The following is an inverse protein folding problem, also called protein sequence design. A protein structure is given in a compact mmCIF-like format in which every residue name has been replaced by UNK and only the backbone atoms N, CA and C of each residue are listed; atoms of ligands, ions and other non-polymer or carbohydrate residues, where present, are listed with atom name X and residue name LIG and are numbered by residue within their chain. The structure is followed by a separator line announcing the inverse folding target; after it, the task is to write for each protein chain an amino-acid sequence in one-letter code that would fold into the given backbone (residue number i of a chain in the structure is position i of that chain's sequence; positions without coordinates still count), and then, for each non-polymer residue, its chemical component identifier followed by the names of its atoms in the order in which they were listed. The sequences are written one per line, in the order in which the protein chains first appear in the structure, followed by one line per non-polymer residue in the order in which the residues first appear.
data_IF_034572622452
#
_entry.id   IF_034572622452
#
_cell.length_a   1.000
_cell.length_b   1.000
_cell.length_c   1.000
_cell.angle_alpha   90.00
_cell.angle_beta   90.00
_cell.angle_gamma   90.00
#
_symmetry.space_group_name_H-M   'P 1'
#
loop_
_entity.id
_entity.type
_entity.pdbx_description
1 polymer ?
#
# COMPACT_ATOMS: atom_id res chain seq x y z
N UNK A 1 -6.32 40.04 3.69
CA UNK A 1 -6.23 39.15 2.79
C UNK A 1 -8.11 38.58 3.03
N UNK A 2 -8.76 37.94 1.72
CA UNK A 2 -10.32 37.82 2.63
C UNK A 2 -10.19 36.62 3.50
N UNK A 3 -10.84 36.89 4.90
CA UNK A 3 -10.92 35.67 5.42
C UNK A 3 -12.44 34.38 4.74
N UNK A 4 -12.44 33.42 4.74
CA UNK A 4 -13.55 32.40 3.93
C UNK A 4 -13.84 31.93 5.34
N UNK A 5 -15.19 32.00 5.80
CA UNK A 5 -15.83 31.04 6.52
C UNK A 5 -16.35 30.18 5.86
N UNK A 6 -16.42 28.86 6.27
CA UNK A 6 -17.13 27.93 6.43
C UNK A 6 -17.42 26.63 7.56
N UNK A 7 -17.55 25.52 7.24
CA UNK A 7 -18.03 24.55 8.28
C UNK A 7 -16.87 23.84 8.54
N UNK A 8 -16.44 23.43 7.44
CA UNK A 8 -14.87 22.44 7.17
C UNK A 8 -14.21 22.61 6.19
N UNK A 9 -12.46 22.47 7.13
CA UNK A 9 -11.36 22.43 5.82
C UNK A 9 -10.86 21.05 5.56
N UNK A 10 -10.79 20.86 4.66
CA UNK A 10 -9.79 19.11 4.58
C UNK A 10 -8.54 19.34 4.24
N UNK A 11 -7.71 19.14 4.63
CA UNK A 11 -6.47 19.28 4.14
C UNK A 11 -5.68 18.44 3.20
N UNK A 12 -5.33 17.90 1.38
CA UNK A 12 -5.23 17.19 1.34
C UNK A 12 -6.71 16.79 0.29
N UNK A 13 -6.22 16.82 -1.18
CA UNK A 13 -7.13 16.58 -2.27
C UNK A 13 -7.39 14.96 -2.99
N UNK A 14 -6.61 13.76 -2.30
CA UNK A 14 -6.49 12.84 -2.18
C UNK A 14 -7.64 11.68 -2.06
N UNK A 15 -8.07 10.51 -2.03
CA UNK A 15 -8.94 9.68 -1.86
C UNK A 15 -9.65 9.87 -0.34
N UNK A 16 -8.96 10.04 0.48
CA UNK A 16 -9.78 9.86 1.47
C UNK A 16 -10.29 11.67 1.89
N UNK A 17 -9.38 12.44 1.42
CA UNK A 17 -10.18 13.80 1.87
C UNK A 17 -10.95 13.93 0.39
N UNK A 18 -11.31 13.66 -0.80
CA UNK A 18 -12.45 14.07 -1.31
C UNK A 18 -13.48 13.45 -0.57
N UNK A 19 -13.03 11.88 -0.51
CA UNK A 19 -14.67 11.25 0.38
C UNK A 19 -15.26 11.92 1.86
N UNK A 20 -14.21 12.53 2.18
CA UNK A 20 -14.91 13.37 3.70
C UNK A 20 -15.90 14.15 2.96
N UNK A 21 -15.29 15.31 1.74
CA UNK A 21 -15.48 16.73 1.55
C UNK A 21 -17.27 16.08 0.63
N UNK A 22 -17.10 14.71 0.21
CA UNK A 22 -18.53 14.33 -0.64
C UNK A 22 -19.32 14.16 0.58
N UNK A 23 -19.46 13.45 1.31
CA UNK A 23 -19.69 12.96 2.74
C UNK A 23 -20.17 14.20 3.49
N UNK A 24 -19.43 14.98 3.66
CA UNK A 24 -19.59 16.05 4.66
C UNK A 24 -20.60 17.33 3.57
N UNK A 25 -20.25 17.52 2.40
CA UNK A 25 -20.95 18.57 1.97
C UNK A 25 -22.97 17.67 1.38
N UNK A 26 -22.72 16.53 0.82
CA UNK A 26 -24.44 16.02 0.77
C UNK A 26 -24.98 15.97 2.46
N UNK A 27 -24.38 16.53 3.65
CA UNK A 27 -25.32 16.66 4.65
C UNK A 27 -25.21 18.27 4.94
N UNK A 28 -24.90 18.91 3.59
CA UNK A 28 -25.56 20.23 3.56
C UNK A 28 -23.88 20.96 4.52
N UNK A 29 -22.74 20.94 4.75
CA UNK A 29 -21.80 21.43 5.01
C UNK A 29 -21.10 22.33 4.22
N UNK A 30 -21.01 23.15 4.57
CA UNK A 30 -19.77 24.34 3.68
C UNK A 30 -18.39 23.59 3.81
N UNK A 31 -17.38 23.05 2.68
CA UNK A 31 -17.01 22.13 2.76
C UNK A 31 -15.30 23.02 1.78
N UNK A 32 -14.63 23.02 2.44
CA UNK A 32 -13.58 23.78 1.65
C UNK A 32 -12.12 22.24 1.43
N UNK A 33 -12.21 22.37 0.40
CA UNK A 33 -10.62 21.51 -0.08
C UNK A 33 -9.50 21.89 -0.18
N UNK A 34 -8.36 21.63 0.24
CA UNK A 34 -7.04 22.81 -0.14
C UNK A 34 -6.00 21.48 -0.03
N UNK A 35 -5.15 21.44 -1.38
CA UNK A 35 -3.76 21.08 -1.91
C UNK A 35 -3.00 21.48 -1.98
N UNK A 36 -1.78 21.62 -1.26
CA UNK A 36 -0.44 22.30 -2.57
C UNK A 36 0.13 21.67 -3.71
N UNK A 37 -0.56 20.80 -3.79
CA UNK A 37 -0.44 20.52 -5.64
C UNK A 37 -0.75 20.81 -6.25
N UNK A 38 -0.83 20.86 -7.52
CA UNK A 38 -1.15 21.49 -8.50
C UNK A 38 -2.47 20.55 -9.06
N UNK A 39 -2.74 19.16 -8.84
CA UNK A 39 -3.63 18.37 -9.75
C UNK A 39 -3.81 17.41 -8.52
N UNK A 40 -5.71 17.67 -8.75
CA UNK A 40 -6.14 16.48 -7.49
C UNK A 40 -5.96 14.83 -7.85
N UNK A 41 -5.77 14.05 -7.17
CA UNK A 41 -6.26 12.73 -6.95
C UNK A 41 -5.01 11.97 -7.64
N UNK A 42 -3.68 12.81 -7.21
CA UNK A 42 -2.34 12.14 -7.96
C UNK A 42 -1.85 10.97 -7.83
N UNK A 43 -2.08 10.35 -6.56
CA UNK A 43 -2.17 8.55 -5.83
C UNK A 43 -2.87 7.92 -6.58
N UNK A 44 -4.01 8.54 -6.98
CA UNK A 44 -5.15 7.59 -7.55
C UNK A 44 -5.06 7.61 -9.04
N UNK A 45 -4.27 8.81 -9.61
CA UNK A 45 -3.84 9.03 -10.92
C UNK A 45 -2.97 7.96 -11.60
N UNK A 46 -1.80 7.73 -10.34
CA UNK A 46 -0.52 6.61 -11.31
C UNK A 46 -1.19 5.31 -10.41
N UNK A 47 -2.17 4.79 -9.63
CA UNK A 47 -1.94 3.37 -8.96
C UNK A 47 -2.86 2.31 -10.18
N UNK A 48 -2.03 1.53 -9.93
CA UNK A 48 -2.07 0.43 -10.68
C UNK A 48 -1.92 0.47 -11.77
N UNK A 49 -1.04 0.97 -12.03
CA UNK A 49 -0.29 1.21 -13.70
C UNK A 49 -1.20 2.39 -14.67
N UNK A 50 -1.90 2.92 -13.76
CA UNK A 50 -2.97 4.36 -14.54
C UNK A 50 -4.10 3.42 -14.71
N UNK A 51 -4.73 2.59 -14.39
CA UNK A 51 -5.96 2.26 -14.81
C UNK A 51 -7.04 2.16 -12.40
N UNK A 52 -6.38 2.38 -11.49
CA UNK A 52 -6.51 2.69 -10.55
C UNK A 52 -7.01 1.30 -9.77
N UNK A 53 -6.55 0.45 -9.06
CA UNK A 53 -6.55 -0.60 -8.40
C UNK A 53 -7.75 0.08 -7.00
N UNK A 54 -9.01 0.45 -7.55
CA UNK A 54 -9.65 1.48 -6.23
C UNK A 54 -10.18 0.42 -5.17
N UNK A 55 -10.92 -1.00 -5.27
CA UNK A 55 -11.38 -1.07 -4.00
C UNK A 55 -10.60 -2.90 -4.20
N UNK A 56 -10.67 -3.86 -3.32
CA UNK A 56 -10.73 -5.18 -3.42
C UNK A 56 -12.27 -5.51 -2.27
N UNK A 57 -12.96 -6.43 -2.97
CA UNK A 57 -14.20 -7.26 -2.80
C UNK A 57 -13.86 -8.15 -1.30
N UNK A 58 -12.37 -8.87 -1.27
CA UNK A 58 -12.67 -9.77 0.03
C UNK A 58 -11.65 -8.69 1.13
N UNK A 59 -12.14 -7.24 1.28
CA UNK A 59 -11.69 -6.48 2.49
C UNK A 59 -12.07 -7.19 3.47
N UNK A 60 -11.45 -7.54 4.75
CA UNK A 60 -11.64 -7.82 6.05
C UNK A 60 -10.58 -6.78 6.51
N UNK A 61 -10.45 -6.70 7.58
CA UNK A 61 -10.03 -5.89 9.17
C UNK A 61 -8.55 -6.65 9.50
N UNK A 62 -8.62 -8.07 8.63
CA UNK A 62 -6.93 -8.62 9.01
C UNK A 62 -6.27 -8.42 7.66
N UNK A 63 -6.77 -7.64 6.68
CA UNK A 63 -6.04 -7.03 5.77
C UNK A 63 -5.10 -5.82 6.12
N UNK A 64 -5.06 -5.34 6.80
CA UNK A 64 -4.95 -4.32 7.93
C UNK A 64 -3.61 -4.64 8.82
N UNK A 65 -2.64 -3.77 8.59
CA UNK A 65 -1.47 -3.55 9.77
C UNK A 65 -1.94 -2.07 10.63
N UNK A 66 -1.65 -1.95 11.61
CA UNK A 66 -1.56 -0.90 12.83
C UNK A 66 -1.21 -1.89 13.92
N UNK A 67 -0.68 -0.36 14.81
CA UNK A 67 -0.54 -0.65 16.49
C UNK A 67 -1.80 -1.27 17.20
N UNK A 68 -3.18 -0.80 16.48
CA UNK A 68 -4.36 -1.12 17.41
C UNK A 68 -5.29 -1.85 15.93
N UNK A 69 -5.12 -3.38 15.89
CA UNK A 69 -5.89 -4.02 15.18
C UNK A 69 -7.28 -3.71 14.77
N UNK A 70 -7.55 -3.50 15.46
CA UNK A 70 -9.55 -3.02 16.22
C UNK A 70 -10.10 -1.89 15.30
N UNK A 71 -8.72 -0.83 15.07
CA UNK A 71 -9.48 0.64 15.13
C UNK A 71 -10.17 0.55 13.49
N UNK A 72 -9.68 0.01 12.42
CA UNK A 72 -10.41 -0.08 11.30
C UNK A 72 -11.61 -0.50 11.29
N UNK A 73 -12.29 -1.59 12.08
CA UNK A 73 -13.43 -2.24 11.92
C UNK A 73 -14.83 -1.29 11.52
N UNK A 74 -14.84 -0.16 12.52
CA UNK A 74 -16.14 0.51 12.16
C UNK A 74 -15.79 1.24 10.94
N UNK A 75 -14.82 1.64 10.92
CA UNK A 75 -15.46 2.61 9.84
C UNK A 75 -15.31 1.55 8.12
N UNK A 76 -14.63 0.40 8.42
CA UNK A 76 -14.72 -0.57 7.50
C UNK A 76 -15.92 -1.21 6.86
N UNK A 77 -16.37 -1.21 8.44
CA UNK A 77 -17.97 -2.52 8.36
C UNK A 77 -19.14 -0.97 7.52
N UNK A 78 -18.74 0.11 8.08
CA UNK A 78 -19.78 1.29 6.99
C UNK A 78 -19.70 1.69 5.81
N UNK A 79 -18.57 1.58 5.32
CA UNK A 79 -18.26 1.94 3.69
C UNK A 79 -17.31 0.85 3.89
N UNK A 80 -18.45 -0.15 3.24
CA UNK A 80 -17.81 -1.79 2.70
C UNK A 80 -17.00 -1.31 0.64
N UNK A 81 -16.73 -2.14 0.26
CA UNK A 81 -16.30 -2.13 -1.04
C UNK A 81 -17.38 -2.04 -2.16
N UNK A 82 -18.46 -2.57 -1.48
CA UNK A 82 -19.65 -2.43 -2.61
C UNK A 82 -20.59 -1.10 -2.30
N UNK A 83 -20.02 -0.08 -1.43
CA UNK A 83 -20.93 1.28 -1.68
C UNK A 83 -20.16 1.98 -2.71
N UNK A 84 -18.65 1.34 -2.81
CA UNK A 84 -17.38 2.23 -3.55
C UNK A 84 -17.88 1.69 -5.10
N UNK A 85 -18.01 0.74 -5.42
CA UNK A 85 -18.59 -0.20 -6.65
C UNK A 85 -20.24 0.84 -6.91
N UNK A 86 -21.14 0.74 -6.39
CA UNK A 86 -22.01 1.47 -6.54
C UNK A 86 -22.07 2.53 -6.91
N UNK A 87 -20.85 3.59 -6.00
CA UNK A 87 -20.76 4.82 -6.81
C UNK A 87 -20.29 4.93 -7.96
N UNK A 88 -18.68 4.07 -8.49
CA UNK A 88 -18.53 3.69 -10.04
C UNK A 88 -19.94 3.13 -10.48
N UNK A 89 -20.52 2.45 -10.28
CA UNK A 89 -21.65 2.27 -11.43
C UNK A 89 -22.76 3.44 -11.95
N UNK A 90 -22.90 4.00 -10.08
CA UNK A 90 -23.64 5.15 -10.82
C UNK A 90 -23.09 6.14 -11.70
N UNK A 91 -21.58 6.06 -11.90
CA UNK A 91 -20.43 7.26 -12.81
C UNK A 91 -20.88 6.52 -14.13
N UNK A 92 -21.06 4.72 -14.45
CA UNK A 92 -20.80 4.46 -15.98
C UNK A 92 -19.53 3.74 -15.67
N UNK A 93 -18.84 3.67 -14.92
CA UNK A 93 -17.67 3.30 -14.97
C UNK A 93 -17.49 1.89 -15.19
N UNK A 94 -16.86 1.21 -16.46
CA UNK A 94 -16.66 -0.26 -16.42
C UNK A 94 -15.19 -0.36 -15.72
N UNK A 95 -15.15 -1.53 -15.25
CA UNK A 95 -14.63 -2.29 -14.65
C UNK A 95 -14.32 -3.66 -14.40
N UNK A 96 -12.85 -4.25 -14.36
CA UNK A 96 -12.87 -6.12 -14.08
C UNK A 96 -12.43 -5.97 -12.69
N UNK A 97 -12.25 -7.42 -12.28
CA UNK A 97 -11.73 -8.12 -11.24
C UNK A 97 -10.13 -8.41 -12.02
N UNK A 98 -9.15 -8.81 -11.33
CA UNK A 98 -7.95 -9.33 -12.18
C UNK A 98 -7.50 -10.46 -10.91
N UNK A 99 -7.39 -10.27 -9.93
CA UNK A 99 -7.42 -11.41 -9.10
C UNK A 99 -7.30 -11.19 -7.75
N UNK A 100 -7.81 -12.10 -6.83
CA UNK A 100 -8.03 -11.70 -5.43
C UNK A 100 -9.08 -11.06 -4.86
N UNK A 101 -10.02 -10.46 -5.88
CA UNK A 101 -11.29 -9.88 -5.39
C UNK A 101 -10.09 -8.11 -5.65
N UNK A 102 -9.23 -7.79 -6.41
CA UNK A 102 -8.49 -6.23 -6.82
C UNK A 102 -9.88 -6.05 -8.13
N UNK A 103 -10.18 -5.07 -8.21
CA UNK A 103 -10.82 -4.37 -8.68
C UNK A 103 -10.07 -3.07 -9.64
N UNK A 104 -10.05 -2.90 -11.25
CA UNK A 104 -9.34 -1.96 -11.84
C UNK A 104 -10.45 -1.68 -12.85
N UNK A 105 -10.11 -0.50 -13.03
CA UNK A 105 -10.93 0.38 -14.14
C UNK A 105 -10.46 -0.28 -15.90
N UNK A 106 -11.11 -0.28 -16.21
CA UNK A 106 -10.81 -0.65 -17.43
C UNK A 106 -9.96 0.30 -18.47
N UNK A 107 -10.54 1.44 -18.67
CA UNK A 107 -9.63 2.51 -19.27
C UNK A 107 -8.70 3.22 -18.53
N UNK A 108 -8.80 4.08 -17.93
CA UNK A 108 -8.34 4.79 -16.79
C UNK A 108 -8.63 5.16 -15.41
N UNK A 109 -7.33 5.71 -14.69
CA UNK A 109 -7.61 6.21 -13.32
C UNK A 109 -8.24 7.35 -13.76
N UNK A 110 -8.27 8.17 -14.43
CA UNK A 110 -8.69 9.60 -14.91
C UNK A 110 -10.11 9.42 -14.35
N UNK A 111 -10.79 8.00 -14.90
CA UNK A 111 -12.57 8.42 -14.39
C UNK A 111 -12.52 8.51 -13.30
N UNK A 112 -11.73 7.64 -12.47
CA UNK A 112 -12.36 7.67 -10.74
C UNK A 112 -12.29 9.27 -10.17
N UNK A 113 -11.02 9.87 -10.38
CA UNK A 113 -10.98 11.19 -10.09
C UNK A 113 -11.45 11.99 -10.72
N UNK A 114 -12.23 12.06 -12.21
CA UNK A 114 -13.02 12.26 -12.51
C UNK A 114 -14.65 12.32 -11.80
N UNK A 115 -15.03 11.36 -11.10
CA UNK A 115 -15.93 11.12 -10.53
C UNK A 115 -15.93 11.51 -8.99
N UNK A 116 -14.96 11.54 -8.35
CA UNK A 116 -14.85 12.16 -7.30
C UNK A 116 -15.03 13.81 -7.25
N UNK A 117 -14.77 13.97 -8.43
CA UNK A 117 -14.36 15.55 -8.34
C UNK A 117 -15.85 16.37 -8.79
N UNK A 118 -16.73 15.22 -9.35
CA UNK A 118 -17.99 15.18 -9.96
C UNK A 118 -19.45 15.58 -8.61
N UNK A 119 -18.52 14.30 -8.05
CA UNK A 119 -19.61 14.01 -6.71
C UNK A 119 -19.15 15.49 -5.55
N UNK A 120 -17.99 16.07 -6.15
CA UNK A 120 -17.77 17.55 -4.94
C UNK A 120 -18.35 18.16 -5.64
N UNK A 121 -18.36 18.38 -6.91
CA UNK A 121 -19.25 19.27 -7.17
C UNK A 121 -20.80 19.61 -7.06
N UNK A 122 -21.06 18.51 -6.96
CA UNK A 122 -22.32 17.92 -6.92
C UNK A 122 -23.08 18.50 -5.43
N UNK A 123 -22.27 17.91 -4.62
CA UNK A 123 -22.17 18.20 -2.97
C UNK A 123 -21.83 19.65 -2.49
N UNK A 124 -21.78 20.91 -3.38
CA UNK A 124 -21.10 22.36 -3.56
C UNK A 124 -20.24 22.58 -2.35
N UNK A 125 -18.95 21.43 -2.54
CA UNK A 125 -17.63 21.57 -2.33
C UNK A 125 -16.79 22.63 -2.96
N UNK A 126 -15.79 23.31 -2.40
CA UNK A 126 -15.49 23.97 -3.11
C UNK A 126 -13.61 23.33 -3.21
N UNK A 127 -12.99 23.45 -4.40
CA UNK A 127 -11.75 22.34 -3.76
C UNK A 127 -10.76 23.24 -4.42
N UNK A 128 -9.37 24.00 -4.10
CA UNK A 128 -8.07 24.22 -3.93
C UNK A 128 -6.96 24.17 -4.11
N UNK A 129 -6.38 24.11 -5.23
CA UNK A 129 -5.11 22.94 -5.92
C UNK A 129 -3.95 24.39 -6.02
N UNK A 130 -2.55 24.16 -6.06
CA UNK A 130 -1.43 25.33 -5.44
C UNK A 130 -2.16 26.21 -4.20
N UNK A 131 -2.70 25.15 -3.50
CA UNK A 131 -3.08 26.25 -2.14
C UNK A 131 -1.79 25.59 -0.77
N UNK A 132 -0.83 26.23 -0.03
CA UNK A 132 -0.31 25.46 0.70
C UNK A 132 -0.67 25.98 1.97
N UNK A 133 -0.82 25.40 3.11
CA UNK A 133 -0.64 25.32 4.17
C UNK A 133 0.29 26.15 5.04
N UNK A 134 0.46 27.34 5.35
CA UNK A 134 1.62 27.71 6.28
C UNK A 134 1.66 27.90 7.92
N UNK A 135 0.45 27.92 8.01
CA UNK A 135 0.06 28.27 9.61
C UNK A 135 -1.31 27.71 10.11
N UNK A 136 -1.61 26.77 11.34
CA UNK A 136 -2.88 26.30 11.50
C UNK A 136 -2.82 26.71 13.48
N UNK A 137 -4.03 27.49 13.46
CA UNK A 137 -4.15 27.81 15.10
C UNK A 137 -5.45 27.08 15.26
N UNK A 138 -5.58 27.16 16.20
CA UNK A 138 -6.55 26.38 17.63
C UNK A 138 -7.46 27.55 18.25
N UNK A 139 -8.92 28.15 18.51
CA UNK A 139 -9.41 28.94 19.32
C UNK A 139 -10.63 28.07 19.56
N UNK A 140 -11.04 28.99 20.87
CA UNK A 140 -12.88 28.87 20.99
C UNK A 140 -13.61 28.76 20.27
N UNK A 141 -13.28 29.30 19.26
CA UNK A 141 -14.05 29.56 17.82
C UNK A 141 -14.03 28.89 16.33
N UNK A 142 -13.04 27.59 16.85
CA UNK A 142 -12.74 26.79 15.74
C UNK A 142 -11.38 27.04 15.16
N UNK A 143 -11.06 26.24 14.06
CA UNK A 143 -9.48 26.42 13.50
C UNK A 143 -9.47 27.67 12.67
N UNK A 144 -7.93 28.34 12.09
CA UNK A 144 -7.72 28.96 11.59
C UNK A 144 -7.09 28.73 10.88
N UNK A 145 -7.04 28.29 9.57
CA UNK A 145 -5.99 27.72 8.97
C UNK A 145 -5.39 29.00 7.48
N UNK A 146 -3.88 29.57 8.19
CA UNK A 146 -3.29 30.75 6.93
C UNK A 146 -3.16 29.59 5.94
N UNK A 147 -2.69 30.09 4.76
CA UNK A 147 -2.70 29.48 3.15
C UNK A 147 -1.85 30.45 2.73
N UNK A 148 -1.27 29.97 1.44
CA UNK A 148 -0.80 30.78 0.70
C UNK A 148 -1.95 31.43 -0.44
N UNK A 149 -3.38 31.08 -0.36
CA UNK A 149 -4.41 31.60 -0.80
C UNK A 149 -5.78 32.21 0.31
N UNK A 150 -4.84 32.76 1.10
CA UNK A 150 -5.85 33.41 1.88
C UNK A 150 -6.02 32.53 3.64
N UNK A 151 -7.34 33.16 4.17
CA UNK A 151 -7.20 32.55 5.80
C UNK A 151 -9.11 31.81 5.55
N UNK A 152 -8.76 30.43 6.07
CA UNK A 152 -9.55 29.88 6.36
C UNK A 152 -10.15 29.46 7.69
N UNK A 153 -11.64 29.93 8.40
CA UNK A 153 -12.18 29.61 9.77
C UNK A 153 -12.97 28.80 9.55
N UNK A 154 -13.00 27.77 10.41
CA UNK A 154 -13.59 26.64 10.20
C UNK A 154 -13.97 26.00 11.38
N UNK A 155 -15.51 25.38 11.52
CA UNK A 155 -15.13 24.38 12.89
C UNK A 155 -14.26 23.23 12.72
N UNK A 156 -14.50 22.34 12.25
CA UNK A 156 -13.86 21.24 11.55
C UNK A 156 -12.75 21.22 11.08
N UNK A 157 -11.50 20.47 10.93
CA UNK A 157 -10.33 20.35 10.30
C UNK A 157 -10.29 19.08 10.08
N UNK A 158 -9.99 18.69 9.00
CA UNK A 158 -9.38 17.21 8.54
C UNK A 158 -8.35 17.16 8.07
N UNK A 159 -7.42 16.29 8.43
CA UNK A 159 -6.28 16.34 7.34
C UNK A 159 -6.13 14.25 6.86
N UNK A 160 -6.09 14.77 5.67
CA UNK A 160 -5.94 13.88 4.82
C UNK A 160 -4.80 13.98 3.59
N UNK A 161 -4.03 13.96 4.34
CA UNK A 161 -2.78 14.07 3.46
C UNK A 161 -1.62 13.28 2.94
N UNK A 162 -2.32 11.89 3.44
CA UNK A 162 -1.45 10.96 3.10
C UNK A 162 0.04 10.51 3.96
N UNK A 163 0.79 9.59 3.47
CA UNK A 163 1.92 9.08 3.85
C UNK A 163 3.01 9.69 3.75
N UNK A 164 4.38 9.34 3.55
CA UNK A 164 5.81 9.97 2.99
C UNK A 164 5.83 9.36 1.49
N UNK A 165 5.33 8.41 0.87
CA UNK A 165 5.26 7.17 -0.28
C UNK A 165 5.35 8.08 -1.51
N UNK A 166 6.24 7.78 -2.88
CA UNK A 166 6.19 8.39 -3.79
C UNK A 166 6.42 10.63 -3.29
N UNK A 167 7.30 10.73 -2.72
CA UNK A 167 7.87 12.26 -2.46
C UNK A 167 7.54 13.08 -3.75
N UNK A 168 8.26 12.55 -4.86
CA UNK A 168 7.95 13.05 -6.10
C UNK A 168 6.33 13.35 -6.57
N UNK A 169 5.59 12.82 -6.30
CA UNK A 169 3.78 13.08 -6.42
C UNK A 169 3.71 14.11 -4.65
N UNK A 170 4.32 15.33 -4.53
CA UNK A 170 4.27 15.93 -3.42
C UNK A 170 3.76 14.93 -2.09
N UNK A 171 4.04 14.10 -1.63
CA UNK A 171 4.19 13.43 -0.45
C UNK A 171 4.80 14.21 0.79
N UNK A 172 4.33 14.72 1.45
CA UNK A 172 5.26 15.01 2.83
C UNK A 172 4.98 14.85 4.23
N UNK A 173 5.73 15.11 5.39
CA UNK A 173 5.58 14.81 6.55
C UNK A 173 4.29 15.81 7.26
N UNK A 174 3.78 16.77 6.48
CA UNK A 174 3.01 17.89 7.03
C UNK A 174 2.23 17.30 8.00
N UNK A 175 1.22 16.23 7.32
CA UNK A 175 0.19 15.41 8.29
C UNK A 175 0.74 15.34 9.85
N UNK A 176 1.44 14.74 9.89
CA UNK A 176 2.50 14.54 10.87
C UNK A 176 2.94 15.33 12.19
N UNK A 177 3.50 16.76 11.29
CA UNK A 177 3.79 17.61 11.82
C UNK A 177 2.48 18.44 12.59
N UNK A 178 1.26 18.32 12.09
CA UNK A 178 -0.06 19.17 12.36
C UNK A 178 -0.24 18.06 13.57
N UNK A 179 -0.14 17.10 12.78
CA UNK A 179 -0.66 15.78 14.61
C UNK A 179 0.23 16.16 15.74
N UNK A 180 1.69 16.23 15.54
CA UNK A 180 2.24 16.42 16.76
C UNK A 180 2.05 18.43 17.59
N UNK A 181 1.95 18.80 16.34
CA UNK A 181 1.30 20.35 16.92
C UNK A 181 0.37 20.12 18.12
N UNK A 182 -0.47 19.47 17.57
CA UNK A 182 -1.96 18.97 19.03
C UNK A 182 -1.73 18.39 19.78
N UNK A 183 -0.70 18.09 19.86
CA UNK A 183 -0.15 16.66 20.56
C UNK A 183 -0.40 15.46 20.56
N UNK A 184 -0.64 14.96 19.60
CA UNK A 184 -0.73 13.73 18.95
C UNK A 184 0.52 12.89 19.07
N UNK A 185 0.84 11.56 19.69
CA UNK A 185 1.78 10.61 19.45
C UNK A 185 1.79 9.97 17.64
N UNK A 186 2.95 10.22 17.09
CA UNK A 186 3.12 9.93 15.45
C UNK A 186 3.96 8.75 15.99
N UNK A 187 4.01 7.36 15.72
CA UNK A 187 4.49 6.01 15.27
C UNK A 187 5.87 6.39 14.70
N UNK A 188 6.70 5.92 14.89
CA UNK A 188 7.59 5.34 13.74
C UNK A 188 7.26 4.75 12.52
N UNK A 189 7.70 6.08 11.26
CA UNK A 189 7.00 5.49 9.73
C UNK A 189 7.99 4.66 9.17
N UNK A 190 7.61 3.77 8.48
CA UNK A 190 8.71 3.19 7.19
C UNK A 190 8.03 3.01 6.25
N UNK A 191 8.99 3.14 5.05
CA UNK A 191 8.65 2.20 3.65
C UNK A 191 7.48 0.62 4.40
N UNK A 192 6.17 0.80 3.35
CA UNK A 192 5.75 -0.31 2.83
C UNK A 192 5.22 -0.87 1.54
N UNK A 193 5.18 -2.09 1.55
CA UNK A 193 4.66 -2.36 0.08
C UNK A 193 5.90 -2.01 -0.79
N UNK A 194 6.95 -2.00 -0.57
CA UNK A 194 8.26 -1.65 -0.97
C UNK A 194 9.56 -2.90 -1.52
N UNK A 195 10.05 -2.49 -2.86
CA UNK A 195 11.22 -3.45 -2.93
C UNK A 195 12.34 -3.65 -2.10
N UNK A 196 12.37 -4.79 -1.97
CA UNK A 196 13.75 -5.00 -1.00
C UNK A 196 15.12 -5.15 -1.37
N UNK A 197 16.26 -4.19 -1.17
CA UNK A 197 17.90 -4.68 -1.63
C UNK A 197 18.64 -5.67 -0.71
N UNK A 198 19.03 -5.54 -2.25
CA UNK A 198 20.26 -6.98 -1.38
C UNK A 198 21.52 -6.40 -1.23
N UNK A 199 22.48 -6.79 -0.74
CA UNK A 199 24.43 -6.74 -0.92
C UNK A 199 24.94 -7.91 -0.56
N UNK A 200 26.68 -7.45 -0.73
CA UNK A 200 27.00 -8.77 -0.80
C UNK A 200 26.82 -9.72 -1.78
N UNK A 201 27.33 -10.91 -0.93
CA UNK A 201 26.81 -12.21 -1.70
C UNK A 201 25.71 -12.70 -2.34
N UNK A 202 24.55 -12.92 -1.71
CA UNK A 202 23.28 -12.51 -2.43
C UNK A 202 23.31 -11.53 -3.65
N UNK A 203 23.88 -10.08 -3.38
CA UNK A 203 23.71 -9.52 -4.64
C UNK A 203 24.15 -9.89 -5.99
N UNK A 204 25.62 -10.28 -5.54
CA UNK A 204 26.76 -10.45 -6.27
C UNK A 204 26.35 -12.14 -7.31
N UNK A 205 25.39 -13.04 -6.74
CA UNK A 205 25.07 -14.28 -6.99
C UNK A 205 23.49 -13.93 -7.50
N UNK A 206 22.95 -13.27 -7.56
CA UNK A 206 21.71 -12.92 -8.25
C UNK A 206 21.51 -11.40 -9.13
N UNK A 207 22.87 -10.84 -9.38
CA UNK A 207 22.66 -9.86 -10.21
C UNK A 207 22.65 -9.51 -11.80
N UNK A 208 23.08 -10.97 -12.42
CA UNK A 208 22.41 -11.12 -13.97
C UNK A 208 21.40 -11.71 -13.80
N UNK A 209 20.45 -11.53 -12.90
CA UNK A 209 19.01 -12.53 -13.06
C UNK A 209 17.85 -11.17 -13.40
N UNK A 210 18.29 -9.58 -13.47
CA UNK A 210 17.75 -8.95 -13.67
C UNK A 210 16.43 -9.12 -14.38
N UNK A 211 15.12 -8.75 -14.36
CA UNK A 211 13.92 -8.90 -15.36
C UNK A 211 13.41 -10.57 -15.19
N UNK A 212 14.19 -11.25 -14.65
CA UNK A 212 13.28 -12.82 -13.85
C UNK A 212 12.72 -12.61 -12.86
N UNK A 213 11.35 -13.16 -13.41
CA UNK A 213 9.50 -13.42 -12.85
C UNK A 213 9.66 -15.10 -12.56
N UNK A 214 9.01 -14.98 -11.30
CA UNK A 214 8.26 -16.61 -11.22
C UNK A 214 7.57 -16.41 -10.09
N UNK A 215 6.39 -17.52 -10.00
CA UNK A 215 6.10 -17.35 -9.21
C UNK A 215 6.46 -17.69 -7.60
N UNK A 216 5.90 -17.49 -6.24
CA UNK A 216 6.85 -18.08 -5.10
C UNK A 216 5.40 -17.75 -4.08
N UNK A 217 6.12 -19.01 -3.03
CA UNK A 217 5.39 -18.04 -1.50
C UNK A 217 6.75 -17.40 -0.89
N UNK A 218 6.33 -16.23 -0.38
CA UNK A 218 7.19 -15.54 0.55
C UNK A 218 6.72 -15.34 1.76
N UNK A 219 7.97 -16.09 2.73
CA UNK A 219 7.62 -16.05 4.03
C UNK A 219 8.56 -15.39 4.81
N UNK A 220 7.64 -14.47 6.29
CA UNK A 220 8.74 -13.74 7.06
C UNK A 220 7.94 -13.28 8.70
N UNK A 221 8.43 -13.53 9.52
CA UNK A 221 7.62 -13.54 10.53
C UNK A 221 6.10 -13.86 10.97
N UNK A 222 5.80 -15.30 10.93
CA UNK A 222 4.79 -15.94 10.71
C UNK A 222 3.53 -15.44 9.85
N UNK A 223 3.91 -14.76 8.60
CA UNK A 223 3.05 -14.12 7.63
C UNK A 223 3.42 -15.01 6.57
N UNK A 224 2.82 -15.22 5.36
CA UNK A 224 2.98 -16.07 3.99
C UNK A 224 2.60 -14.75 3.08
N UNK A 225 2.86 -14.81 1.60
CA UNK A 225 2.33 -14.33 0.62
C UNK A 225 2.87 -15.26 -0.60
N UNK A 226 1.95 -15.68 -1.43
CA UNK A 226 1.92 -16.25 -2.45
C UNK A 226 1.50 -15.08 -3.57
N UNK A 227 2.61 -15.45 -4.71
CA UNK A 227 2.42 -14.33 -5.63
C UNK A 227 3.57 -14.05 -6.31
N UNK A 228 3.99 -13.44 -7.71
CA UNK A 228 5.31 -13.31 -9.07
C UNK A 228 5.84 -12.50 -7.24
N UNK A 229 7.31 -12.91 -7.77
CA UNK A 229 8.69 -12.27 -7.42
C UNK A 229 9.32 -11.88 -8.57
N UNK A 230 10.10 -10.80 -8.74
CA UNK A 230 10.84 -10.50 -9.35
C UNK A 230 12.29 -9.75 -9.37
N UNK A 231 12.92 -10.40 -9.84
CA UNK A 231 14.36 -10.29 -9.22
C UNK A 231 14.84 -8.84 -10.40
N UNK A 232 15.28 -8.20 -9.76
CA UNK A 232 15.88 -6.58 -10.48
C UNK A 232 17.33 -6.23 -9.55
N UNK A 233 18.28 -4.99 -11.02
CA UNK A 233 19.45 -5.02 -10.48
C UNK A 233 19.55 -4.44 -9.03
N UNK A 234 18.78 -4.67 -8.24
CA UNK A 234 18.57 -3.65 -6.81
C UNK A 234 18.96 -4.60 -5.79
N UNK A 235 17.94 -5.71 -6.19
CA UNK A 235 17.50 -6.58 -5.27
C UNK A 235 16.12 -7.41 -6.01
N UNK A 236 14.89 -7.75 -4.90
CA UNK A 236 13.83 -8.27 -5.48
C UNK A 236 12.88 -7.53 -4.99
N UNK A 237 11.96 -8.04 -6.42
CA UNK A 237 10.27 -6.92 -6.28
C UNK A 237 9.20 -7.63 -6.27
N UNK A 238 7.96 -7.36 -6.87
CA UNK A 238 6.97 -8.23 -7.15
C UNK A 238 5.92 -8.01 -6.04
N UNK A 239 4.56 -8.96 -6.36
CA UNK A 239 3.42 -8.84 -5.40
C UNK A 239 3.39 -9.63 -4.38
N UNK A 240 4.42 -10.27 -4.59
CA UNK A 240 4.74 -11.36 -3.75
C UNK A 240 5.69 -10.85 -2.06
N UNK A 241 6.73 -10.19 -2.71
CA UNK A 241 7.91 -8.96 -2.15
C UNK A 241 7.76 -7.78 -1.49
N UNK A 242 6.71 -7.29 -2.19
CA UNK A 242 5.58 -6.02 -2.19
C UNK A 242 4.98 -6.54 -0.63
N UNK A 243 4.03 -7.44 -0.86
CA UNK A 243 3.59 -7.34 -0.10
C UNK A 243 4.10 -8.30 1.49
N UNK A 244 5.13 -8.91 2.14
CA UNK A 244 6.05 -9.76 2.80
C UNK A 244 6.83 -8.32 3.45
N UNK A 245 7.22 -7.32 2.60
CA UNK A 245 8.25 -6.18 2.98
C UNK A 245 7.43 -5.39 3.89
N UNK A 246 6.16 -5.15 4.17
CA UNK A 246 5.48 -4.55 4.93
C UNK A 246 5.70 -5.42 7.09
N UNK A 247 5.68 -6.75 6.86
CA UNK A 247 6.26 -7.77 7.89
C UNK A 247 7.77 -7.78 7.93
N UNK A 248 9.08 -7.83 6.95
CA UNK A 248 10.24 -7.80 6.81
C UNK A 248 10.72 -6.83 7.71
N UNK A 249 11.70 -6.62 8.63
CA UNK A 249 12.19 -5.83 9.72
C UNK A 249 13.71 -5.78 8.94
N UNK A 250 14.96 -5.13 9.67
CA UNK A 250 16.12 -4.89 9.25
C UNK A 250 16.80 -5.81 10.08
N UNK A 251 17.42 -7.30 9.63
CA UNK A 251 17.79 -8.13 10.04
C UNK A 251 17.24 -9.57 9.99
N UNK A 252 15.78 -9.74 9.61
CA UNK A 252 14.88 -10.50 9.48
C UNK A 252 15.42 -11.20 8.42
N UNK A 253 16.09 -12.97 8.22
CA UNK A 253 15.70 -13.75 7.17
C UNK A 253 14.30 -13.94 6.07
N UNK A 254 13.99 -13.64 5.20
CA UNK A 254 13.17 -13.75 4.18
C UNK A 254 12.87 -15.57 3.89
N UNK A 255 12.28 -16.48 3.76
CA UNK A 255 12.05 -17.61 3.40
C UNK A 255 10.83 -17.84 2.20
N UNK A 256 12.07 -18.18 0.38
CA UNK A 256 11.08 -17.99 -0.57
C UNK A 256 11.12 -19.46 -1.42
N UNK A 257 9.84 -20.03 -0.54
CA UNK A 257 9.23 -21.43 -1.56
C UNK A 257 9.54 -20.57 -3.15
N UNK A 258 10.34 -21.35 -3.72
CA UNK A 258 10.05 -21.12 -5.44
C UNK A 258 9.69 -22.33 -6.25
N UNK A 259 8.75 -23.08 -5.71
CA UNK A 259 8.13 -24.45 -5.90
C UNK A 259 6.64 -24.11 -4.97
N UNK A 260 5.57 -23.25 -4.91
CA UNK A 260 4.48 -23.34 -4.07
C UNK A 260 3.62 -24.44 -4.73
N UNK A 261 3.53 -24.93 -3.65
CA UNK A 261 2.55 -26.02 -4.02
C UNK A 261 2.77 -27.50 -4.31
N UNK A 262 4.33 -27.20 -4.76
CA UNK A 262 4.94 -28.57 -4.97
C UNK A 262 5.68 -29.34 -3.68
N UNK A 263 5.51 -30.74 -3.35
CA UNK A 263 6.65 -31.05 -2.57
C UNK A 263 8.39 -31.36 -3.65
N UNK A 264 8.86 -29.97 -3.44
CA UNK A 264 9.85 -30.68 -3.81
C UNK A 264 11.02 -31.42 -3.74
N UNK A 265 10.92 -32.21 -2.97
CA UNK A 265 11.87 -33.29 -2.68
C UNK A 265 11.01 -34.76 -3.46
N UNK A 266 9.74 -34.98 -3.32
CA UNK A 266 8.99 -36.05 -4.25
C UNK A 266 9.73 -35.62 -5.69
N UNK A 267 9.26 -34.32 -6.15
CA UNK A 267 9.54 -34.09 -7.31
C UNK A 267 10.71 -34.33 -7.74
N UNK A 268 11.90 -34.07 -7.23
CA UNK A 268 13.18 -34.15 -7.38
C UNK A 268 13.64 -35.74 -7.40
N UNK A 269 12.82 -37.08 -6.51
CA UNK A 269 13.00 -38.07 -6.61
C UNK A 269 12.24 -38.86 -7.74
N UNK A 270 11.20 -38.25 -8.32
CA UNK A 270 10.19 -38.44 -9.80
C UNK A 270 11.25 -38.26 -10.63
N UNK A 271 12.04 -37.22 -10.50
CA UNK A 271 13.17 -36.71 -11.73
C UNK A 271 13.98 -37.59 -11.73
N UNK A 272 14.46 -37.81 -10.97
CA UNK A 272 15.73 -39.01 -10.99
C UNK A 272 15.43 -40.30 -11.68
N UNK A 273 14.18 -40.61 -11.07
CA UNK A 273 13.57 -42.33 -12.31
C UNK A 273 13.25 -41.60 -13.72
N UNK A 274 12.56 -40.59 -13.62
CA UNK A 274 11.97 -40.36 -15.13
C UNK A 274 13.33 -39.90 -16.40
N UNK A 275 13.90 -39.14 -15.33
CA UNK A 275 15.30 -38.27 -16.86
C UNK A 275 16.72 -38.31 -15.48
N UNK A 276 16.90 -39.95 -15.74
CA UNK A 276 18.38 -40.19 -14.83
C UNK A 276 19.75 -39.26 -14.83
N UNK A 277 19.66 -39.33 -16.72
CA UNK A 277 20.97 -38.52 -17.24
C UNK A 277 20.44 -37.50 -17.54
N UNK A 278 19.94 -36.65 -17.17
CA UNK A 278 19.86 -34.98 -17.46
C UNK A 278 20.37 -34.23 -16.39
N UNK A 279 21.12 -33.74 -16.52
CA UNK A 279 21.89 -32.88 -15.46
C UNK A 279 20.95 -31.87 -14.59
N UNK A 280 21.21 -31.44 -13.38
CA UNK A 280 20.24 -30.75 -12.83
C UNK A 280 19.77 -29.76 -13.24
N UNK A 281 20.63 -28.79 -13.38
CA UNK A 281 20.36 -27.32 -14.18
C UNK A 281 18.96 -27.72 -15.21
N UNK A 282 18.92 -28.86 -16.05
CA UNK A 282 17.84 -29.22 -16.97
C UNK A 282 16.61 -29.20 -16.47
N UNK A 283 16.96 -30.30 -15.43
CA UNK A 283 15.74 -30.59 -14.66
C UNK A 283 14.94 -29.32 -14.01
N UNK A 284 15.35 -28.71 -13.24
CA UNK A 284 15.07 -27.25 -12.81
C UNK A 284 14.63 -26.45 -13.52
N UNK A 285 15.21 -26.21 -14.78
CA UNK A 285 14.75 -25.45 -16.09
C UNK A 285 13.35 -25.72 -16.63
N UNK A 286 12.79 -26.87 -16.37
CA UNK A 286 11.35 -27.30 -16.63
C UNK A 286 10.16 -26.36 -15.57
N UNK A 287 10.77 -26.02 -14.56
CA UNK A 287 9.71 -25.71 -13.39
C UNK A 287 10.51 -23.94 -12.91
N UNK A 288 11.52 -23.81 -13.27
CA UNK A 288 11.81 -22.72 -12.79
C UNK A 288 12.48 -22.19 -14.10
N UNK A 289 12.75 -20.28 -14.44
CA UNK A 289 13.17 -20.04 -15.16
C UNK A 289 14.63 -20.67 -15.80
N UNK A 290 15.34 -20.47 -16.62
CA UNK A 290 16.27 -21.23 -16.92
C UNK A 290 17.60 -20.77 -16.51
N UNK A 291 17.68 -19.36 -16.61
CA UNK A 291 18.69 -18.29 -15.96
C UNK A 291 18.70 -18.81 -14.18
N UNK A 292 17.99 -18.69 -13.61
CA UNK A 292 17.77 -19.25 -12.29
C UNK A 292 18.26 -20.66 -11.94
N UNK A 293 17.49 -21.51 -12.61
CA UNK A 293 18.29 -22.60 -12.32
C UNK A 293 19.71 -23.25 -12.71
N UNK A 294 20.58 -22.35 -13.64
CA UNK A 294 21.72 -22.63 -13.83
C UNK A 294 22.18 -21.73 -12.77
N UNK A 295 22.12 -20.67 -12.46
CA UNK A 295 22.42 -19.95 -11.07
C UNK A 295 22.46 -20.66 -9.54
N UNK A 296 21.16 -21.24 -9.87
CA UNK A 296 20.98 -21.84 -8.26
C UNK A 296 22.31 -23.25 -8.60
N UNK A 297 22.46 -23.93 -9.54
CA UNK A 297 23.44 -24.94 -9.33
C UNK A 297 25.12 -24.32 -9.63
N UNK A 298 25.46 -22.90 -10.09
CA UNK A 298 26.83 -22.60 -9.98
C UNK A 298 27.47 -22.19 -8.39
N UNK A 299 25.69 -21.93 -7.71
CA UNK A 299 25.92 -21.58 -6.34
C UNK A 299 25.86 -21.82 -5.21
N UNK A 300 24.90 -23.02 -5.75
CA UNK A 300 23.97 -23.67 -4.46
C UNK A 300 23.86 -25.10 -4.35
N UNK A 301 23.75 -25.47 -5.71
CA UNK A 301 23.41 -27.15 -6.07
C UNK A 301 24.63 -27.54 -6.80
N UNK A 302 25.00 -28.57 -6.66
CA UNK A 302 25.92 -29.09 -7.70
C UNK A 302 25.39 -29.87 -8.94
N UNK A 303 26.20 -29.42 -10.11
CA UNK A 303 25.23 -29.64 -12.02
C UNK A 303 25.92 -30.96 -12.41
N UNK A 304 25.54 -32.11 -11.85
CA UNK A 304 25.53 -33.06 -12.33
C UNK A 304 24.04 -33.87 -12.69
N UNK A 305 24.09 -35.34 -13.55
CA UNK A 305 23.36 -35.44 -14.40
C UNK A 305 22.25 -36.32 -12.39
N UNK A 306 21.09 -35.86 -12.70
CA UNK A 306 20.84 -36.26 -11.46
C UNK A 306 20.52 -37.58 -10.79
N UNK A 307 20.67 -38.83 -11.44
CA UNK A 307 21.01 -40.53 -10.85
C UNK A 307 22.22 -40.63 -10.13
N UNK A 308 23.08 -39.31 -10.57
CA UNK A 308 24.36 -39.04 -9.38
C UNK A 308 24.19 -38.33 -7.88
N UNK A 309 23.28 -37.86 -8.21
CA UNK A 309 22.48 -37.07 -7.00
C UNK A 309 22.20 -38.17 -5.79
N UNK A 310 22.68 -38.21 -4.66
CA UNK A 310 22.75 -39.21 -3.50
C UNK A 310 21.59 -38.52 -2.55
N UNK A 311 20.81 -38.96 -1.64
CA UNK A 311 19.52 -38.66 -0.84
C UNK A 311 19.94 -37.53 -0.33
N UNK A 312 21.04 -36.96 0.46
CA UNK A 312 21.38 -36.36 1.02
C UNK A 312 21.71 -34.75 0.10
N UNK A 313 22.07 -34.76 -0.85
CA UNK A 313 21.99 -33.67 -1.52
C UNK A 313 20.70 -33.55 -2.80
N UNK A 314 19.39 -34.51 -2.64
CA UNK A 314 18.61 -34.58 -3.28
C UNK A 314 17.77 -33.63 -2.01
N UNK A 315 18.22 -34.27 -0.79
CA UNK A 315 17.16 -33.37 0.41
C UNK A 315 17.76 -32.06 0.64
N UNK A 316 19.37 -31.80 0.46
CA UNK A 316 19.68 -30.14 0.35
C UNK A 316 18.96 -29.18 -0.82
N UNK A 317 18.62 -30.15 -2.14
CA UNK A 317 17.98 -29.19 -3.31
C UNK A 317 16.34 -29.17 -2.99
N UNK A 318 16.09 -29.78 -2.62
CA UNK A 318 14.67 -29.62 -2.00
C UNK A 318 14.40 -29.08 -0.78
N UNK A 319 15.49 -28.62 0.31
CA UNK A 319 15.29 -27.34 1.09
C UNK A 319 15.29 -26.32 0.60
N UNK A 320 16.41 -26.50 -0.79
CA UNK A 320 16.54 -24.94 -0.69
C UNK A 320 15.72 -24.24 -1.75
N UNK A 321 14.93 -25.30 -2.91
CA UNK A 321 13.46 -25.10 -3.23
C UNK A 321 12.72 -24.49 -2.70
N UNK A 322 12.12 -25.09 -1.41
CA UNK A 322 11.17 -25.35 -0.19
C UNK A 322 11.47 -23.83 0.24
N UNK A 323 12.66 -23.17 0.87
CA UNK A 323 12.85 -22.70 1.38
C UNK A 323 14.22 -21.96 1.03
N UNK A 324 14.16 -21.01 0.01
CA UNK A 324 15.60 -20.32 -0.34
C UNK A 324 15.52 -18.97 0.84
N UNK A 325 16.92 -19.34 1.22
CA UNK A 325 16.96 -17.88 2.25
C UNK A 325 17.74 -16.55 1.43
N UNK A 326 16.80 -15.78 1.74
CA UNK A 326 17.03 -14.44 1.10
C UNK A 326 16.96 -13.61 2.33
N UNK A 327 18.45 -12.92 2.63
CA UNK A 327 18.73 -12.11 3.39
C UNK A 327 18.86 -10.17 2.86
N UNK A 328 17.75 -10.00 2.80
CA UNK A 328 17.93 -8.69 2.75
C UNK A 328 18.83 -7.12 3.39
N UNK A 329 19.33 -6.37 2.96
CA UNK A 329 20.01 -5.27 3.16
C UNK A 329 19.40 -4.08 3.78
N UNK A 330 18.21 -4.38 2.82
CA UNK A 330 17.57 -2.86 3.03
C UNK A 330 16.26 -2.69 2.01
N UNK A 331 15.46 -1.47 2.27
CA UNK A 331 14.85 -0.96 1.47
C UNK A 331 14.81 -0.44 0.04
N UNK A 332 14.20 -0.34 -0.63
CA UNK A 332 14.48 1.10 -2.16
C UNK A 332 13.95 2.55 -1.07
N UNK A 333 12.89 2.61 0.16
CA UNK A 333 12.68 3.19 0.82
C UNK A 333 11.40 4.02 0.14
N UNK A 334 10.87 5.05 0.70
CA UNK A 334 9.84 6.00 0.34
C UNK A 334 9.85 6.08 -1.41
N UNK A 335 10.80 6.43 -2.03
CA UNK A 335 10.70 6.72 -3.42
C UNK A 335 10.10 5.63 -4.10
N UNK A 336 9.84 4.34 -4.10
CA UNK A 336 9.64 3.20 -4.56
C UNK A 336 8.13 2.66 -3.99
N UNK A 337 8.42 3.06 -2.50
CA UNK A 337 7.23 2.36 -1.76
C UNK A 337 5.84 2.71 -2.14
N UNK A 338 4.85 2.39 -2.59
CA UNK A 338 3.73 2.22 -2.52
C UNK A 338 2.81 3.08 -0.96
N UNK A 339 3.10 1.99 0.26
CA UNK A 339 2.24 2.89 1.35
C UNK A 339 3.29 3.46 2.53
N UNK A 340 3.05 4.03 3.11
CA UNK A 340 3.80 4.03 4.76
C UNK A 340 3.37 3.32 5.73
N UNK A 341 4.25 2.58 6.61
CA UNK A 341 3.74 1.99 7.64
C UNK A 341 3.92 3.00 9.02
N UNK A 342 3.24 3.14 9.95
CA UNK A 342 2.80 3.74 10.97
C UNK A 342 2.64 5.12 10.74
N UNK A 343 2.54 6.19 11.42
CA UNK A 343 1.79 7.31 11.30
C UNK A 343 1.13 7.62 12.70
N UNK A 344 0.38 8.54 12.52
CA UNK A 344 -0.79 9.12 13.78
C UNK A 344 -1.18 8.16 14.34
N UNK A 345 -1.29 8.10 15.77
CA UNK A 345 -1.04 6.74 16.64
C UNK A 345 -3.03 6.83 16.92
N UNK A 346 -3.42 5.83 16.18
CA UNK A 346 -4.86 5.23 16.51
C UNK A 346 -5.24 5.09 17.58
N UNK A 347 -5.14 4.96 19.19
CA UNK A 347 -5.14 5.29 20.10
C UNK A 347 -5.80 6.56 20.81
N UNK A 348 -5.43 7.83 20.26
CA UNK A 348 -5.99 9.06 20.35
C UNK A 348 -6.98 9.31 19.84
N UNK A 349 -7.26 8.87 18.46
CA UNK A 349 -8.24 9.03 17.45
C UNK A 349 -9.55 8.28 17.90
N UNK A 350 -10.39 8.53 17.04
CA UNK A 350 -11.95 7.67 17.70
C UNK A 350 -12.17 6.87 16.42
N UNK A 351 -12.06 5.57 16.33
CA UNK A 351 -12.38 4.50 15.03
C UNK A 351 -13.68 4.88 14.53
N UNK A 352 -14.77 5.64 14.85
CA UNK A 352 -16.25 5.59 14.43
C UNK A 352 -16.11 7.25 13.79
N UNK A 353 -15.75 8.05 14.62
CA UNK A 353 -15.42 9.37 14.02
C UNK A 353 -14.50 9.87 13.15
N UNK A 354 -13.18 9.33 13.17
CA UNK A 354 -11.87 9.84 12.96
C UNK A 354 -11.52 11.15 13.72
N UNK A 355 -12.05 11.44 14.23
CA UNK A 355 -12.15 12.40 14.97
C UNK A 355 -10.88 12.42 16.41
N UNK A 356 -9.97 13.40 16.59
CA UNK A 356 -9.24 13.41 17.73
C UNK A 356 -9.78 13.68 18.99
N UNK A 357 -9.23 12.52 19.81
CA UNK A 357 -9.59 12.49 21.44
C UNK A 357 -9.24 13.26 22.38
N UNK A 358 -8.11 14.15 21.52
CA UNK A 358 -7.48 15.48 22.31
C UNK A 358 -7.94 16.67 22.02
N UNK A 359 -8.38 16.94 20.69
CA UNK A 359 -8.58 18.43 20.30
C UNK A 359 -10.01 18.20 19.20
N UNK A 360 -11.13 18.70 19.60
CA UNK A 360 -12.73 18.56 19.13
C UNK A 360 -12.35 19.49 18.20
N UNK A 361 -13.26 19.01 16.89
CA UNK A 361 -13.29 19.23 15.75
C UNK A 361 -11.74 18.77 14.42
N UNK A 362 -10.79 18.41 15.40
CA UNK A 362 -9.97 17.70 14.55
C UNK A 362 -9.81 16.46 14.33
N UNK A 363 -9.76 16.06 12.87
CA UNK A 363 -9.86 14.98 12.07
C UNK A 363 -8.75 14.50 11.17
N UNK A 364 -8.90 13.17 11.58
CA UNK A 364 -7.12 12.88 10.71
C UNK A 364 -7.90 10.98 9.45
N UNK A 365 -7.64 11.41 8.64
CA UNK A 365 -8.25 9.94 7.51
C UNK A 365 -7.40 9.72 6.48
N UNK A 366 -7.67 8.48 6.35
CA UNK A 366 -6.67 8.31 5.03
C UNK A 366 -5.11 6.98 5.96
N UNK A 367 -4.24 7.32 4.89
CA UNK A 367 -2.61 6.57 5.15
C UNK A 367 -1.91 7.42 6.15
N UNK A 368 -2.33 9.36 6.76
CA UNK A 368 -1.77 9.67 7.87
C UNK A 368 -1.65 8.94 8.89
N UNK A 369 -3.03 8.18 9.38
CA UNK A 369 -2.96 7.41 10.49
C UNK A 369 -2.36 5.94 9.73
N UNK A 370 -1.83 5.52 11.35
CA UNK A 370 -1.12 4.14 11.90
C UNK A 370 -2.65 3.26 11.13
N UNK A 371 -2.71 2.54 9.82
CA UNK A 371 -3.42 1.97 9.35
C UNK A 371 -3.35 1.57 7.61
N UNK A 372 -2.63 0.84 7.80
CA UNK A 372 -1.99 0.17 6.49
C UNK A 372 -2.29 -1.26 5.93
N UNK A 373 -2.82 -1.00 4.83
CA UNK A 373 -3.81 -2.33 4.04
C UNK A 373 -2.61 -3.25 3.42
N UNK A 374 -2.61 -4.41 2.83
CA UNK A 374 -2.28 -5.10 2.04
C UNK A 374 -2.01 -4.52 0.89
N UNK A 375 -1.50 -5.35 -0.55
CA UNK A 375 -1.74 -4.85 -1.49
C UNK A 375 -2.44 -5.26 -2.38
N UNK A 376 -3.20 -4.56 -3.14
CA UNK A 376 -4.53 -4.88 -3.65
C UNK A 376 -5.54 -4.12 -3.83
N UNK A 377 -5.88 -3.04 -3.85
CA UNK A 377 -6.89 -2.05 -3.40
C UNK A 377 -7.66 -1.62 -1.98
N UNK A 378 -6.47 -2.46 -0.96
CA UNK A 378 -6.98 -1.94 0.62
C UNK A 378 -6.94 -0.90 1.34
N UNK A 379 -5.59 -0.12 0.84
CA UNK A 379 -5.32 1.27 1.34
C UNK A 379 -6.48 2.33 0.72
N UNK A 380 -6.74 1.73 -0.63
CA UNK A 380 -8.00 2.96 -1.16
C UNK A 380 -9.28 2.54 -0.74
N UNK A 381 -9.69 1.56 -0.47
CA UNK A 381 -10.68 0.88 0.63
C UNK A 381 -10.48 1.74 1.73
N UNK A 382 -9.62 1.81 2.71
CA UNK A 382 -9.45 2.48 3.99
C UNK A 382 -9.58 4.35 4.01
N UNK A 383 -9.27 4.39 2.59
CA UNK A 383 -8.91 5.74 2.19
C UNK A 383 -10.75 6.14 2.38
N UNK A 384 -11.44 5.42 1.56
CA UNK A 384 -12.66 5.64 1.48
C UNK A 384 -13.44 5.59 2.70
N UNK A 385 -13.19 4.64 3.38
CA UNK A 385 -14.19 3.90 4.77
C UNK A 385 -13.98 5.03 5.89
N UNK A 386 -12.61 5.62 6.05
CA UNK A 386 -12.50 6.60 7.01
C UNK A 386 -12.72 7.56 6.54
N UNK A 387 -13.01 8.48 5.30
CA UNK A 387 -13.07 9.87 4.51
C UNK A 387 -14.40 9.60 5.09
N UNK A 388 -15.59 8.60 4.61
CA UNK A 388 -16.53 8.60 4.93
C UNK A 388 -17.04 9.19 6.45
N UNK A 389 -16.47 7.84 7.51
CA UNK A 389 -16.46 8.04 8.54
C UNK A 389 -16.53 9.32 9.14
N UNK A 390 -14.97 10.43 8.89
CA UNK A 390 -14.83 11.73 9.07
C UNK A 390 -16.43 12.67 8.32
N UNK A 391 -16.39 12.64 7.18
CA UNK A 391 -17.67 13.59 6.35
C UNK A 391 -18.66 13.60 7.35
N UNK A 392 -19.37 11.86 7.97
CA UNK A 392 -20.58 11.84 8.37
C UNK A 392 -20.31 12.44 9.76
N UNK A 393 -19.63 13.13 10.16
CA UNK A 393 -19.76 13.94 11.55
C UNK A 393 -19.09 15.15 11.66
N UNK A 394 -18.48 15.40 11.03
CA UNK A 394 -17.43 17.29 10.23
C UNK A 394 -18.81 18.61 10.52
#
# INVERSE_FOLDING_TARGET
MSTIRCDVVVIGAGAAGLMTAITAGQRGRQVQVIDHANKVGKKILMSGGGRCNFTNTGTTPANFLSANPHFCKSALARYTPWHFIELVHKHGIAYHEKELGQLFCDVSSKQIVKMLVDECQAAGVQIRTDCSVQRIEHGSDGFRVHTTQGLFHCASLVVATGGLSIPSMGATGFGYEVARQFGHQVLPTRAGLVPLTLSGKHQERLADLSGVALPIEARCNGKSFQNFMLLTHRGVSGPAILQISSFWQPGDALELDLLPGQDAGEWLRQMKGDRPAAELRTVLGEVLPKRLAQRLCEHWLPDRPVRQLDEPVLRQAAQLLGAFPLVASGTEGYRTAEVTLGGVDTAEVSSSTMESKRVPGLHFVGEVLDVTGWLGGYNFQWAWASGHAAGGVV
#
